data_IF_675885158571
#
_entry.id   IF_675885158571
#
_cell.length_a   1.000
_cell.length_b   1.000
_cell.length_c   1.000
_cell.angle_alpha   90.00
_cell.angle_beta   90.00
_cell.angle_gamma   90.00
#
_symmetry.space_group_name_H-M   'P 1'
#
loop_
_entity.id
_entity.type
_entity.pdbx_description
1 polymer ?
#
# COMPACT_ATOMS: atom_id res chain seq x y z
N UNK A 1 10.51 -4.44 21.15
CA UNK A 1 10.81 -5.23 19.98
C UNK A 1 10.85 -4.37 18.57
N UNK A 2 11.89 -4.48 18.08
CA UNK A 2 12.51 -3.52 17.03
C UNK A 2 11.86 -2.89 16.17
N UNK A 3 12.24 -1.53 15.94
CA UNK A 3 11.94 -0.58 15.17
C UNK A 3 12.02 -1.36 13.25
N UNK A 4 11.08 -0.89 12.59
CA UNK A 4 10.62 -1.10 11.52
C UNK A 4 10.07 0.42 10.84
N UNK A 5 11.04 1.39 11.54
CA UNK A 5 10.72 2.03 10.25
C UNK A 5 11.51 2.28 8.78
N UNK A 6 11.02 2.06 8.32
CA UNK A 6 11.37 1.32 6.38
C UNK A 6 11.29 2.85 5.88
N UNK A 7 12.57 3.39 5.55
CA UNK A 7 12.91 4.60 5.36
C UNK A 7 13.46 4.21 4.48
N UNK A 8 12.75 3.51 3.13
CA UNK A 8 13.16 3.39 1.79
C UNK A 8 13.56 4.67 0.58
N UNK A 9 14.89 5.03 1.14
CA UNK A 9 15.14 5.89 -0.06
C UNK A 9 16.17 5.37 -1.02
N UNK A 10 15.46 4.90 -2.05
CA UNK A 10 16.11 4.42 -3.03
C UNK A 10 16.77 5.30 -3.94
N UNK A 11 17.53 5.83 -3.92
CA UNK A 11 18.70 6.69 -4.94
C UNK A 11 19.44 5.53 -5.60
N UNK A 12 19.20 5.11 -6.80
CA UNK A 12 20.04 4.15 -7.75
C UNK A 12 20.38 5.12 -9.30
N UNK A 13 21.12 5.47 -8.72
CA UNK A 13 22.30 5.63 -10.03
C UNK A 13 22.77 4.86 -10.48
N UNK A 14 22.53 4.36 -11.90
CA UNK A 14 23.08 3.49 -12.96
C UNK A 14 24.62 4.15 -13.67
N UNK A 15 25.26 3.68 -13.44
CA UNK A 15 26.89 3.48 -14.65
C UNK A 15 26.73 2.60 -15.11
N UNK A 16 26.07 2.52 -16.53
CA UNK A 16 26.16 1.41 -17.55
C UNK A 16 27.17 1.47 -18.54
N UNK A 17 27.99 0.55 -18.50
CA UNK A 17 29.11 0.47 -20.02
C UNK A 17 28.50 -0.47 -20.81
N UNK A 18 28.43 -0.01 -22.26
CA UNK A 18 27.33 -0.56 -22.86
C UNK A 18 28.46 -1.68 -23.71
N UNK A 19 27.16 -2.69 -24.07
CA UNK A 19 27.87 -3.91 -24.64
C UNK A 19 27.58 -3.03 -26.41
N UNK A 20 28.76 -4.07 -27.54
CA UNK A 20 28.83 -3.49 -28.60
C UNK A 20 28.12 -4.40 -29.74
N UNK A 21 27.46 -5.53 -28.96
CA UNK A 21 27.17 -6.94 -29.70
C UNK A 21 25.62 -7.17 -29.64
N UNK A 22 25.07 -7.85 -30.58
CA UNK A 22 23.37 -8.53 -30.59
C UNK A 22 23.84 -9.39 -29.25
N UNK A 23 22.40 -9.23 -27.96
CA UNK A 23 22.51 -9.64 -26.85
C UNK A 23 22.99 -9.58 -26.18
N UNK A 24 24.33 -8.56 -26.20
CA UNK A 24 25.33 -8.34 -25.06
C UNK A 24 24.73 -7.52 -24.27
N UNK A 25 23.13 -6.70 -23.93
CA UNK A 25 23.10 -6.49 -22.70
C UNK A 25 21.35 -7.69 -21.85
N UNK A 26 21.29 -8.78 -22.69
CA UNK A 26 20.23 -9.34 -22.35
C UNK A 26 20.21 -9.60 -20.74
N UNK A 27 21.51 -9.88 -19.72
CA UNK A 27 21.29 -9.94 -18.53
C UNK A 27 21.09 -9.41 -17.86
N UNK A 28 22.04 -7.81 -17.77
CA UNK A 28 21.84 -6.47 -17.13
C UNK A 28 19.87 -6.29 -17.34
N UNK A 29 19.93 -6.27 -18.75
CA UNK A 29 18.04 -5.88 -19.23
C UNK A 29 17.07 -6.73 -18.38
N UNK A 30 17.34 -8.05 -18.43
CA UNK A 30 16.93 -9.33 -17.68
C UNK A 30 16.82 -8.87 -15.81
N UNK A 31 17.92 -8.68 -15.29
CA UNK A 31 17.77 -7.86 -13.94
C UNK A 31 17.02 -6.95 -13.73
N UNK A 32 17.54 -5.98 -14.59
CA UNK A 32 16.53 -4.74 -14.49
C UNK A 32 14.73 -4.85 -14.43
N UNK A 33 14.61 -5.93 -15.50
CA UNK A 33 13.03 -6.21 -15.58
C UNK A 33 12.80 -6.92 -13.44
N UNK A 34 13.97 -7.43 -13.45
CA UNK A 34 13.61 -7.94 -11.79
C UNK A 34 13.04 -7.11 -11.06
N UNK A 35 13.85 -5.72 -11.06
CA UNK A 35 13.60 -4.40 -10.25
C UNK A 35 12.38 -3.80 -10.50
N UNK A 36 11.85 -3.64 -11.93
CA UNK A 36 11.07 -3.21 -12.32
C UNK A 36 9.50 -3.79 -11.87
N UNK A 37 9.81 -5.31 -12.38
CA UNK A 37 8.32 -6.14 -11.69
C UNK A 37 8.07 -5.87 -9.98
N UNK A 38 9.15 -5.96 -9.47
CA UNK A 38 9.06 -5.46 -7.79
C UNK A 38 8.30 -3.74 -7.86
N UNK A 39 8.91 -2.60 -8.24
CA UNK A 39 8.64 -1.55 -8.44
C UNK A 39 7.13 -1.13 -8.61
N UNK A 40 6.60 -2.41 -9.75
CA UNK A 40 5.65 -1.94 -10.28
C UNK A 40 4.65 -2.41 -9.56
N UNK A 41 4.68 -3.38 -7.98
CA UNK A 41 3.73 -4.09 -7.88
C UNK A 41 2.57 -3.00 -6.16
N UNK A 42 1.50 -4.11 -6.16
CA UNK A 42 1.10 -2.73 -5.03
C UNK A 42 1.84 -2.95 -4.02
N UNK A 43 1.71 -1.87 -3.11
CA UNK A 43 2.27 -1.49 -2.14
C UNK A 43 1.76 -2.52 -0.64
N UNK A 44 2.21 -3.72 -0.18
CA UNK A 44 1.23 -4.35 0.69
C UNK A 44 0.98 -3.85 2.18
N UNK A 45 -0.55 -4.20 2.20
CA UNK A 45 -1.04 -3.64 3.52
C UNK A 45 -0.86 -4.64 4.52
N UNK A 46 -0.51 -4.57 5.62
CA UNK A 46 -0.19 -5.49 6.98
C UNK A 46 -1.49 -6.24 7.29
N UNK A 47 -0.95 -7.59 6.97
CA UNK A 47 -2.75 -8.56 7.44
C UNK A 47 -1.97 -9.27 8.64
N UNK A 48 -2.87 -9.56 9.94
CA UNK A 48 -2.74 -10.60 10.91
C UNK A 48 -3.39 -11.69 11.00
N UNK A 49 -2.85 -12.67 11.18
CA UNK A 49 -3.25 -13.90 11.28
C UNK A 49 -4.22 -14.25 12.56
N UNK A 50 -5.58 -15.00 11.84
CA UNK A 50 -6.59 -14.90 12.64
C UNK A 50 -7.23 -16.60 12.55
N UNK A 51 -7.52 -17.58 13.71
CA UNK A 51 -7.87 -18.52 13.96
C UNK A 51 -6.42 -19.16 13.75
N UNK A 52 -7.03 -20.72 14.20
CA UNK A 52 -5.82 -21.49 13.84
C UNK A 52 -5.42 -22.19 12.56
N UNK A 53 -6.71 -21.88 11.75
CA UNK A 53 -6.24 -22.62 10.40
C UNK A 53 -5.52 -21.20 9.57
N UNK A 54 -4.92 -20.35 9.85
CA UNK A 54 -3.89 -19.10 9.59
C UNK A 54 -4.69 -18.38 8.61
N UNK A 55 -6.06 -18.22 8.78
CA UNK A 55 -6.81 -17.26 7.87
C UNK A 55 -6.16 -15.96 7.98
N UNK A 56 -5.75 -15.10 7.04
CA UNK A 56 -5.18 -13.69 6.87
C UNK A 56 -6.34 -12.38 6.89
N UNK A 57 -6.10 -11.46 7.62
CA UNK A 57 -7.45 -10.52 7.46
C UNK A 57 -6.20 -8.96 7.88
N UNK A 58 -6.66 -7.96 7.39
CA UNK A 58 -6.07 -6.37 7.43
C UNK A 58 -6.30 -5.93 8.86
N UNK A 59 -5.93 -5.43 9.65
CA UNK A 59 -5.34 -4.76 10.73
C UNK A 59 -6.51 -4.25 11.48
N UNK A 60 -7.12 -3.69 10.64
CA UNK A 60 -8.38 -2.33 10.34
C UNK A 60 -9.77 -3.30 11.03
N UNK A 61 -9.93 -4.55 10.35
CA UNK A 61 -11.15 -5.27 9.98
C UNK A 61 -11.08 -6.08 11.16
N UNK A 62 -9.57 -6.75 11.71
CA UNK A 62 -9.55 -7.71 12.98
C UNK A 62 -9.89 -6.81 14.15
N UNK A 63 -9.35 -5.52 14.51
CA UNK A 63 -9.88 -4.57 15.37
C UNK A 63 -11.01 -4.10 15.39
N UNK A 64 -11.64 -3.97 14.45
CA UNK A 64 -13.48 -3.69 14.73
C UNK A 64 -14.16 -4.81 14.60
N UNK A 65 -13.42 -6.08 14.51
CA UNK A 65 -14.75 -7.03 14.92
C UNK A 65 -14.13 -7.96 16.55
N UNK A 66 -12.70 -7.63 16.91
CA UNK A 66 -13.04 -7.50 18.19
C UNK A 66 -13.53 -6.33 19.04
N UNK A 67 -13.32 -5.24 18.36
CA UNK A 67 -14.01 -3.89 19.26
C UNK A 67 -15.98 -4.27 19.54
N UNK A 68 -16.10 -5.02 18.15
CA UNK A 68 -17.79 -5.09 18.30
C UNK A 68 -18.05 -6.27 19.38
N UNK A 69 -17.24 -7.33 19.36
CA UNK A 69 -17.09 -8.44 20.21
C UNK A 69 -17.28 -7.79 22.03
N UNK A 70 -16.36 -7.31 21.55
CA UNK A 70 -15.79 -6.68 23.49
C UNK A 70 -17.66 -5.73 24.15
N UNK A 71 -17.72 -4.78 22.72
CA UNK A 71 -18.95 -3.89 23.37
C UNK A 71 -19.85 -4.66 23.75
N UNK A 72 -20.43 -5.32 22.49
CA UNK A 72 -21.51 -6.00 22.34
C UNK A 72 -21.97 -6.77 23.90
N UNK A 73 -20.72 -7.65 24.26
CA UNK A 73 -20.56 -8.21 25.39
C UNK A 73 -20.71 -7.23 26.90
N UNK A 74 -20.33 -5.97 26.68
CA UNK A 74 -20.38 -4.60 27.25
C UNK A 74 -22.04 -4.27 27.67
N UNK A 75 -22.71 -4.22 26.56
CA UNK A 75 -23.77 -4.16 26.07
C UNK A 75 -24.64 -5.00 27.07
N UNK A 76 -24.46 -6.12 27.21
CA UNK A 76 -25.54 -7.06 27.97
C UNK A 76 -25.54 -6.93 29.67
N UNK A 77 -24.61 -5.97 30.10
CA UNK A 77 -24.09 -5.66 31.88
C UNK A 77 -24.55 -3.60 31.82
N UNK A 78 -24.86 -3.34 30.30
CA UNK A 78 -25.16 -1.70 30.21
C UNK A 78 -25.51 -1.33 31.59
N UNK A 79 -25.84 -0.09 31.97
CA UNK A 79 -26.76 1.09 32.78
C UNK A 79 -28.07 0.82 32.66
N UNK A 80 -28.59 1.37 33.12
CA UNK A 80 -30.14 0.94 32.90
C UNK A 80 -30.42 2.31 32.31
N UNK A 81 -29.96 3.66 32.85
CA UNK A 81 -29.90 4.72 32.37
C UNK A 81 -29.18 4.85 30.63
N UNK A 82 -27.94 4.49 30.16
CA UNK A 82 -27.80 3.83 28.96
C UNK A 82 -28.25 3.18 27.78
N UNK A 83 -28.66 2.11 28.82
CA UNK A 83 -30.15 0.81 27.97
C UNK A 83 -31.11 1.44 27.90
N UNK A 84 -31.92 2.65 28.78
CA UNK A 84 -33.39 3.02 28.64
C UNK A 84 -33.18 3.93 26.96
N UNK A 85 -31.96 4.69 26.91
CA UNK A 85 -31.70 5.24 25.76
C UNK A 85 -31.58 4.88 24.74
N UNK A 86 -30.74 3.50 24.68
CA UNK A 86 -30.64 3.18 23.24
C UNK A 86 -32.03 1.96 23.04
N UNK A 87 -33.44 1.99 23.35
CA UNK A 87 -34.55 1.70 23.90
C UNK A 87 -35.29 2.49 22.68
N UNK A 88 -35.22 3.36 23.10
CA UNK A 88 -36.27 4.35 22.46
C UNK A 88 -36.51 4.44 20.94
N UNK A 89 -37.94 4.07 21.19
CA UNK A 89 -38.62 3.71 19.58
C UNK A 89 -38.17 4.80 18.86
N UNK A 90 -38.02 5.78 18.85
CA UNK A 90 -37.58 7.58 18.21
C UNK A 90 -36.32 7.72 17.11
N UNK A 91 -36.22 6.81 16.26
CA UNK A 91 -34.87 6.48 15.45
C UNK A 91 -33.81 6.32 16.22
N UNK A 92 -32.83 5.17 15.50
CA UNK A 92 -31.59 4.55 16.24
C UNK A 92 -30.81 6.23 16.65
N UNK A 93 -30.86 6.70 17.80
CA UNK A 93 -30.35 7.81 18.20
C UNK A 93 -28.83 8.12 17.53
N UNK A 94 -28.91 9.19 16.84
CA UNK A 94 -27.49 9.12 16.04
C UNK A 94 -26.06 9.47 17.23
N UNK A 95 -25.09 8.67 17.02
CA UNK A 95 -24.27 9.54 18.36
C UNK A 95 -23.72 10.91 18.67
N UNK A 96 -23.79 11.63 18.03
CA UNK A 96 -23.95 12.98 18.40
C UNK A 96 -25.16 13.71 19.31
N UNK A 97 -26.61 13.18 19.05
CA UNK A 97 -27.53 13.09 19.68
C UNK A 97 -27.42 13.18 20.92
N UNK A 98 -27.14 11.57 21.51
CA UNK A 98 -26.74 11.08 22.82
C UNK A 98 -25.54 11.82 23.46
N UNK A 99 -24.98 13.34 23.10
CA UNK A 99 -24.31 13.95 23.90
C UNK A 99 -24.77 15.24 24.04
N UNK A 100 -25.52 15.52 23.12
CA UNK A 100 -26.74 17.14 23.28
C UNK A 100 -26.44 17.33 25.27
N UNK A 101 -26.99 18.81 25.09
CA UNK A 101 -26.84 18.95 26.69
C UNK A 101 -28.46 18.75 27.16
N UNK A 102 -29.41 18.35 26.56
CA UNK A 102 -31.12 18.27 26.64
C UNK A 102 -30.79 16.21 26.31
N UNK A 103 -29.84 15.69 25.86
CA UNK A 103 -30.24 14.50 25.97
C UNK A 103 -29.75 14.07 27.27
N UNK A 104 -30.75 12.68 27.58
CA UNK A 104 -30.97 11.76 28.34
C UNK A 104 -29.57 11.04 28.46
N UNK A 105 -29.49 11.03 29.82
CA UNK A 105 -27.88 10.15 30.52
C UNK A 105 -26.90 10.65 29.24
N UNK A 106 -26.94 12.15 29.26
CA UNK A 106 -25.64 12.23 28.26
C UNK A 106 -24.04 12.42 29.12
N UNK A 107 -24.44 12.63 30.23
CA UNK A 107 -23.16 12.32 31.25
C UNK A 107 -22.35 10.92 31.04
N UNK A 108 -22.86 9.73 30.65
CA UNK A 108 -22.71 8.26 30.51
C UNK A 108 -22.27 8.45 28.91
N UNK A 109 -22.59 9.05 27.99
CA UNK A 109 -21.84 9.18 26.43
C UNK A 109 -20.87 10.02 26.39
N UNK A 110 -20.81 11.09 27.15
CA UNK A 110 -19.85 12.59 27.05
C UNK A 110 -18.66 11.83 26.44
N UNK A 111 -18.02 11.07 27.53
CA UNK A 111 -16.51 10.46 27.17
C UNK A 111 -16.69 8.89 25.71
N UNK A 112 -17.41 9.11 25.24
CA UNK A 112 -17.43 7.87 24.23
C UNK A 112 -17.34 8.29 22.74
N UNK A 113 -16.19 7.71 22.41
CA UNK A 113 -16.04 8.68 20.93
C UNK A 113 -17.21 7.98 20.14
N UNK A 114 -17.29 8.58 19.27
CA UNK A 114 -19.15 8.71 18.32
C UNK A 114 -19.02 7.27 17.39
N UNK A 115 -18.03 6.87 17.26
CA UNK A 115 -17.69 5.51 16.42
C UNK A 115 -17.82 4.04 17.33
N UNK A 116 -17.72 4.58 18.75
CA UNK A 116 -17.98 3.28 19.55
C UNK A 116 -19.23 3.57 19.94
N UNK A 117 -20.26 4.87 19.82
CA UNK A 117 -21.55 5.02 20.38
C UNK A 117 -22.28 4.78 18.92
N UNK A 118 -22.03 4.89 17.76
CA UNK A 118 -22.51 3.83 16.51
C UNK A 118 -22.33 2.66 16.67
N UNK A 119 -21.79 1.74 17.30
CA UNK A 119 -21.10 0.16 17.29
C UNK A 119 -22.38 -0.03 17.91
N UNK A 120 -22.12 1.14 19.93
CA UNK A 120 -22.98 0.39 20.68
C UNK A 120 -24.62 0.52 20.51
N UNK A 121 -25.34 1.51 19.28
CA UNK A 121 -26.44 1.65 18.54
C UNK A 121 -26.62 0.57 17.76
N UNK A 122 -26.11 0.23 17.06
CA UNK A 122 -26.02 -1.12 15.98
C UNK A 122 -26.07 -2.44 16.66
N UNK A 123 -25.39 -2.86 17.78
CA UNK A 123 -25.28 -3.89 18.34
C UNK A 123 -26.06 -4.41 19.25
N UNK A 124 -26.58 -3.19 19.74
CA UNK A 124 -27.83 -3.26 20.97
C UNK A 124 -28.88 -4.18 21.26
N UNK A 125 -29.47 -3.60 19.78
CA UNK A 125 -30.81 -4.67 19.02
C UNK A 125 -30.09 -5.90 19.49
N UNK A 126 -29.50 -6.67 18.67
CA UNK A 126 -28.69 -7.96 18.66
C UNK A 126 -28.37 -8.29 20.17
N UNK A 127 -28.19 -7.60 20.65
CA UNK A 127 -28.01 -8.45 22.57
C UNK A 127 -29.24 -8.88 23.07
N UNK A 128 -30.64 -8.61 22.40
CA UNK A 128 -31.87 -9.18 23.40
C UNK A 128 -32.94 -9.66 22.05
N UNK A 129 -33.93 -10.75 22.49
CA UNK A 129 -34.77 -10.88 21.52
C UNK A 129 -35.58 -9.60 20.67
N UNK A 130 -35.36 -10.09 19.58
CA UNK A 130 -36.23 -9.56 18.79
C UNK A 130 -36.03 -9.32 17.26
N UNK A 131 -36.17 -8.51 16.36
CA UNK A 131 -36.03 -8.14 14.93
C UNK A 131 -34.49 -8.00 14.28
N UNK A 132 -33.65 -8.40 15.14
CA UNK A 132 -32.58 -7.79 15.10
C UNK A 132 -31.69 -8.84 15.73
N UNK A 133 -32.19 -9.77 16.36
CA UNK A 133 -31.20 -10.29 17.38
C UNK A 133 -30.57 -11.61 16.91
N UNK A 134 -29.03 -11.57 17.57
CA UNK A 134 -28.14 -12.28 16.95
C UNK A 134 -28.91 -13.31 17.95
N UNK A 135 -29.56 -14.55 17.63
CA UNK A 135 -29.76 -15.91 18.62
C UNK A 135 -28.60 -16.72 19.14
N UNK A 136 -27.44 -17.16 18.43
CA UNK A 136 -26.43 -17.43 18.91
C UNK A 136 -25.49 -16.87 19.94
N UNK A 137 -26.02 -15.52 19.94
CA UNK A 137 -24.99 -14.76 21.04
C UNK A 137 -26.09 -14.37 22.16
N UNK A 138 -27.33 -14.58 21.93
CA UNK A 138 -28.27 -14.70 23.26
C UNK A 138 -28.26 -15.99 24.02
N UNK A 139 -28.31 -17.26 22.98
CA UNK A 139 -28.64 -18.42 23.64
C UNK A 139 -26.69 -18.76 24.63
N UNK A 140 -25.63 -18.08 23.68
CA UNK A 140 -23.89 -18.42 24.37
C UNK A 140 -24.37 -18.23 26.03
N UNK A 141 -24.94 -16.89 25.60
CA UNK A 141 -24.52 -16.00 27.18
C UNK A 141 -25.95 -16.27 28.25
N UNK A 142 -27.05 -16.65 27.75
CA UNK A 142 -28.45 -17.00 28.76
C UNK A 142 -28.53 -15.73 28.79
N UNK A 143 -28.86 -14.52 27.71
CA UNK A 143 -29.39 -13.40 27.53
C UNK A 143 -30.58 -13.37 28.03
N UNK A 144 -31.43 -12.10 28.38
CA UNK A 144 -30.84 -11.16 29.15
C UNK A 144 -30.15 -11.70 30.67
N UNK A 145 -29.51 -11.41 31.46
CA UNK A 145 -28.77 -11.35 32.72
C UNK A 145 -29.52 -11.16 33.76
N UNK A 146 -29.98 -11.83 34.82
CA UNK A 146 -30.57 -11.31 36.13
C UNK A 146 -29.33 -9.70 36.61
N UNK A 147 -30.87 -9.22 37.12
CA UNK A 147 -30.07 -7.96 37.54
C UNK A 147 -29.30 -7.73 38.91
N UNK A 148 -28.88 -8.91 39.54
CA UNK A 148 -27.86 -9.39 40.51
C UNK A 148 -26.58 -9.57 39.79
N UNK A 149 -26.74 -10.31 38.70
CA UNK A 149 -25.27 -11.17 37.81
C UNK A 149 -24.84 -9.73 36.70
N UNK A 150 -26.30 -8.95 36.79
CA UNK A 150 -25.74 -7.91 35.64
C UNK A 150 -24.83 -6.92 36.64
N UNK A 151 -25.58 -6.67 37.72
CA UNK A 151 -24.81 -5.45 38.85
C UNK A 151 -22.82 -6.21 39.65
N UNK A 152 -23.18 -7.33 39.57
CA UNK A 152 -21.69 -8.09 39.31
C UNK A 152 -20.58 -8.07 38.29
N UNK A 153 -21.34 -8.37 37.15
CA UNK A 153 -20.28 -8.26 36.14
C UNK A 153 -19.85 -6.98 35.73
N UNK A 154 -20.83 -5.88 35.79
CA UNK A 154 -20.73 -4.34 35.33
C UNK A 154 -19.06 -4.29 35.82
N UNK A 155 -18.30 -4.07 36.69
CA UNK A 155 -17.33 -3.73 37.20
C UNK A 155 -16.29 -4.22 35.96
N UNK A 156 -16.17 -5.48 35.87
CA UNK A 156 -15.15 -6.44 35.02
C UNK A 156 -15.31 -5.98 33.62
N UNK A 157 -16.43 -5.56 33.09
CA UNK A 157 -16.77 -5.55 31.81
C UNK A 157 -16.29 -3.99 31.16
N UNK A 158 -16.66 -3.12 32.39
CA UNK A 158 -16.44 -1.74 31.99
C UNK A 158 -14.61 -1.16 32.07
N UNK A 159 -13.95 -1.97 33.16
CA UNK A 159 -12.58 -2.16 33.26
C UNK A 159 -11.86 -3.01 32.22
N UNK A 160 -12.37 -3.76 31.21
CA UNK A 160 -11.82 -4.52 29.71
C UNK A 160 -12.51 -3.65 28.61
N UNK A 161 -13.60 -3.07 29.23
CA UNK A 161 -14.09 -2.35 27.59
C UNK A 161 -13.01 -0.97 27.73
N UNK A 162 -13.21 -0.40 28.98
CA UNK A 162 -11.86 0.56 28.65
C UNK A 162 -10.61 0.78 28.41
N UNK A 163 -9.79 -0.69 28.47
CA UNK A 163 -8.36 -1.42 28.79
C UNK A 163 -8.34 -1.30 26.85
N UNK A 164 -9.53 -1.84 26.16
CA UNK A 164 -9.93 -2.10 24.64
C UNK A 164 -9.76 -1.02 24.25
N UNK A 165 -10.57 0.03 24.34
CA UNK A 165 -10.96 1.79 23.98
C UNK A 165 -9.41 1.99 23.97
N UNK A 166 -8.75 2.01 25.55
CA UNK A 166 -7.35 2.52 25.24
C UNK A 166 -6.27 2.05 23.79
N UNK A 167 -6.32 0.74 23.94
CA UNK A 167 -5.78 -0.20 22.90
C UNK A 167 -6.24 -0.12 21.67
N UNK A 168 -7.53 0.57 21.40
CA UNK A 168 -7.97 1.00 20.05
C UNK A 168 -7.59 2.14 19.83
N UNK A 169 -7.11 3.15 20.23
CA UNK A 169 -6.71 4.27 20.27
C UNK A 169 -5.38 3.93 19.40
N UNK A 170 -4.63 3.50 20.23
CA UNK A 170 -2.85 2.79 20.01
C UNK A 170 -3.13 2.34 18.34
N UNK A 171 -3.90 1.48 18.41
CA UNK A 171 -3.84 0.90 17.11
C UNK A 171 -4.34 1.47 15.87
N UNK A 172 -5.26 2.15 15.84
CA UNK A 172 -5.81 3.03 14.70
C UNK A 172 -4.66 4.47 14.39
N UNK A 173 -3.63 4.53 15.25
CA UNK A 173 -2.75 5.30 15.68
C UNK A 173 -1.38 5.25 14.46
N UNK A 174 -1.60 3.59 14.75
CA UNK A 174 -0.64 2.57 14.28
C UNK A 174 -0.70 2.33 12.77
N UNK A 175 -2.29 2.59 12.40
CA UNK A 175 -2.78 2.07 11.09
C UNK A 175 -2.37 3.11 10.80
N UNK A 176 -2.68 3.97 11.17
CA UNK A 176 -2.93 5.61 10.61
C UNK A 176 -1.39 5.54 9.92
N UNK A 177 -0.26 5.28 10.81
CA UNK A 177 1.08 5.66 10.13
C UNK A 177 1.60 4.56 8.97
N UNK A 178 0.97 3.16 9.29
CA UNK A 178 1.58 2.69 8.27
C UNK A 178 1.06 2.89 6.53
N UNK A 179 -0.55 3.69 7.24
CA UNK A 179 -1.24 3.77 5.37
C UNK A 179 -0.03 5.15 5.03
N UNK A 180 0.42 5.99 5.90
CA UNK A 180 1.41 6.99 5.59
C UNK A 180 2.49 6.09 4.69
N UNK A 181 3.19 5.22 5.63
CA UNK A 181 4.43 4.62 4.88
C UNK A 181 4.36 3.70 3.54
N UNK A 182 3.11 3.67 3.64
CA UNK A 182 2.73 2.59 1.99
C UNK A 182 2.78 3.76 1.00
N UNK A 183 2.41 4.79 1.03
CA UNK A 183 2.40 5.94 0.05
C UNK A 183 3.34 6.53 0.37
N UNK A 184 4.68 6.59 1.10
CA UNK A 184 5.86 6.96 0.99
C UNK A 184 6.73 6.06 -0.10
N UNK A 185 6.11 4.62 0.45
CA UNK A 185 6.91 3.73 -0.08
C UNK A 185 6.63 3.56 -2.14
N UNK A 186 5.41 3.91 -1.97
CA UNK A 186 4.75 4.38 -3.50
C UNK A 186 5.28 5.02 -4.37
N UNK A 187 5.85 6.05 -3.78
CA UNK A 187 5.94 7.60 -3.85
C UNK A 187 7.86 7.57 -4.72
N UNK A 188 8.12 6.86 -3.91
CA UNK A 188 9.90 6.59 -3.46
C UNK A 188 10.16 5.47 -4.61
N UNK A 189 9.23 4.26 -4.75
CA UNK A 189 9.10 3.04 -5.96
C UNK A 189 8.56 4.07 -7.51
N UNK A 190 7.72 5.16 -7.50
CA UNK A 190 7.33 5.94 -8.71
C UNK A 190 9.08 6.83 -8.72
N UNK A 191 9.38 7.50 -7.91
CA UNK A 191 10.90 8.13 -7.76
C UNK A 191 11.79 7.22 -8.59
N UNK A 192 12.19 6.28 -8.11
CA UNK A 192 12.94 4.99 -8.90
C UNK A 192 12.91 4.38 -9.77
N UNK A 193 11.44 4.70 -10.53
CA UNK A 193 11.14 4.29 -11.47
C UNK A 193 11.10 5.09 -12.85
N UNK A 194 10.65 6.41 -12.54
CA UNK A 194 9.79 7.60 -13.87
C UNK A 194 11.00 8.68 -13.08
N UNK A 195 11.69 8.68 -11.62
CA UNK A 195 12.45 9.72 -11.58
C UNK A 195 11.57 11.23 -11.68
N UNK A 196 10.33 10.69 -11.40
CA UNK A 196 9.27 12.09 -10.77
C UNK A 196 9.56 12.80 -9.54
N UNK A 197 10.15 14.23 -9.83
CA UNK A 197 10.53 15.34 -8.48
C UNK A 197 9.31 15.18 -7.95
N UNK A 198 8.15 14.73 -8.11
CA UNK A 198 6.74 15.34 -7.07
C UNK A 198 5.92 14.20 -7.30
N UNK A 199 5.99 12.90 -7.21
CA UNK A 199 5.21 11.37 -7.45
C UNK A 199 3.57 12.43 -6.97
N UNK A 200 3.23 12.79 -6.09
CA UNK A 200 1.71 12.98 -5.35
C UNK A 200 1.06 14.10 -5.76
N UNK A 201 1.33 14.95 -6.72
CA UNK A 201 0.79 15.86 -7.94
C UNK A 201 0.58 15.23 -9.49
N UNK A 202 1.07 13.98 -9.78
CA UNK A 202 0.70 13.42 -10.95
C UNK A 202 -0.04 12.15 -10.72
N UNK A 203 -1.14 11.67 -10.70
CA UNK A 203 -2.06 10.64 -10.09
C UNK A 203 -1.44 9.40 -10.28
N UNK A 204 -0.62 8.81 -10.00
CA UNK A 204 0.39 7.62 -10.19
C UNK A 204 0.63 7.23 -8.89
N UNK A 205 0.55 7.17 -7.66
CA UNK A 205 0.29 7.23 -6.03
C UNK A 205 0.05 5.98 -5.14
N UNK A 206 -1.41 6.04 -5.74
CA UNK A 206 -2.28 5.04 -4.78
C UNK A 206 -1.42 3.76 -5.09
N UNK A 207 -0.93 3.56 -3.51
CA UNK A 207 -0.44 2.42 -3.06
C UNK A 207 -1.49 0.79 -3.11
N UNK A 208 -2.62 1.03 -2.98
CA UNK A 208 -3.52 0.01 -3.27
C UNK A 208 -3.48 -0.48 -4.75
N UNK A 209 -2.86 -0.04 -5.51
CA UNK A 209 -3.16 -0.46 -7.23
C UNK A 209 -1.80 -0.44 -7.71
N UNK A 210 -1.51 -1.43 -8.83
CA UNK A 210 -0.31 -1.29 -9.49
C UNK A 210 0.20 -0.15 -9.98
N UNK A 211 1.54 0.00 -9.75
CA UNK A 211 2.15 1.40 -10.07
C UNK A 211 1.56 1.17 -11.74
N UNK A 212 0.99 2.51 -12.20
CA UNK A 212 0.60 2.77 -13.42
C UNK A 212 1.98 3.17 -14.34
N UNK A 213 2.05 2.97 -15.79
CA UNK A 213 2.47 3.59 -16.76
C UNK A 213 2.47 5.11 -16.59
N UNK A 214 3.48 5.97 -17.13
CA UNK A 214 3.64 7.30 -17.40
C UNK A 214 3.42 7.61 -18.55
N UNK A 215 2.74 8.91 -18.46
CA UNK A 215 2.11 9.53 -19.91
C UNK A 215 3.73 9.71 -20.66
N UNK A 216 3.34 9.66 -21.88
CA UNK A 216 4.43 9.83 -23.01
C UNK A 216 5.55 11.29 -22.13
N UNK A 217 4.62 12.18 -22.54
CA UNK A 217 5.00 13.44 -22.10
C UNK A 217 5.76 14.06 -21.03
N UNK A 218 5.38 12.97 -19.88
CA UNK A 218 6.18 12.94 -18.25
C UNK A 218 7.38 12.27 -18.76
N UNK A 219 7.52 11.15 -19.27
CA UNK A 219 8.83 10.37 -19.15
C UNK A 219 10.12 11.48 -19.01
N UNK A 220 10.79 10.65 -18.48
CA UNK A 220 11.71 11.46 -17.57
C UNK A 220 13.17 11.12 -18.74
N UNK A 221 12.81 11.95 -20.07
CA UNK A 221 14.05 12.39 -21.03
C UNK A 221 13.84 13.59 -21.74
N UNK A 222 14.61 14.52 -21.69
CA UNK A 222 15.07 15.62 -21.96
C UNK A 222 14.87 15.56 -23.27
N UNK A 223 13.81 16.74 -23.76
CA UNK A 223 12.94 17.06 -24.90
C UNK A 223 14.70 17.68 -26.18
N UNK A 224 14.11 17.22 -27.15
CA UNK A 224 15.24 17.68 -28.27
C UNK A 224 17.26 17.13 -27.97
N UNK A 225 17.11 15.96 -26.73
CA UNK A 225 18.05 15.47 -26.35
C UNK A 225 18.58 14.03 -27.10
N UNK A 226 19.54 13.92 -27.57
CA UNK A 226 19.89 12.61 -28.42
C UNK A 226 20.06 11.21 -27.37
N UNK A 227 19.76 10.23 -28.11
CA UNK A 227 20.72 8.74 -26.82
C UNK A 227 21.89 9.07 -26.38
N UNK A 228 22.76 9.80 -26.85
CA UNK A 228 24.07 9.49 -26.31
C UNK A 228 24.37 10.49 -25.47
N UNK A 229 23.63 11.64 -25.78
CA UNK A 229 23.88 13.28 -24.53
C UNK A 229 23.09 12.58 -23.42
N UNK A 230 21.59 11.53 -23.51
CA UNK A 230 21.28 11.50 -22.38
C UNK A 230 21.34 10.17 -21.83
N UNK A 231 22.26 8.98 -22.50
CA UNK A 231 23.16 8.16 -22.25
C UNK A 231 24.34 7.94 -21.66
N UNK A 232 24.78 8.93 -21.76
CA UNK A 232 26.35 9.54 -21.49
C UNK A 232 26.22 9.20 -20.08
N UNK A 233 28.01 9.50 -19.25
CA UNK A 233 27.95 9.41 -17.64
C UNK A 233 27.15 9.98 -16.98
N UNK A 234 26.23 9.27 -15.83
CA UNK A 234 25.43 9.58 -15.06
C UNK A 234 25.56 10.91 -14.49
N UNK A 235 24.93 12.27 -14.57
CA UNK A 235 25.42 13.56 -13.96
C UNK A 235 24.73 13.92 -12.57
N UNK A 236 25.69 14.22 -11.48
CA UNK A 236 25.21 14.90 -10.60
C UNK A 236 23.87 15.59 -10.21
N UNK A 237 23.33 16.29 -11.45
CA UNK A 237 22.37 17.50 -11.40
C UNK A 237 21.19 16.26 -12.01
N UNK A 238 21.16 15.47 -11.81
CA UNK A 238 20.39 13.99 -12.53
C UNK A 238 19.38 14.43 -13.64
N UNK A 239 20.08 14.93 -14.77
CA UNK A 239 19.95 15.47 -16.29
C UNK A 239 20.00 14.11 -17.46
N UNK A 240 20.59 13.17 -16.74
CA UNK A 240 20.70 11.92 -17.81
C UNK A 240 20.76 10.69 -16.95
N UNK A 241 21.38 9.33 -17.70
CA UNK A 241 21.43 8.32 -17.43
C UNK A 241 21.72 8.24 -15.84
N UNK A 242 20.87 6.88 -15.18
CA UNK A 242 20.97 7.17 -13.62
C UNK A 242 20.16 7.46 -12.99
N UNK A 243 19.00 8.48 -13.54
CA UNK A 243 18.16 9.52 -13.06
C UNK A 243 17.02 8.36 -12.32
N UNK A 244 16.43 7.30 -13.71
CA UNK A 244 15.34 6.60 -13.16
C UNK A 244 15.87 5.18 -13.80
N UNK A 245 15.44 3.76 -13.14
CA UNK A 245 15.35 2.56 -13.91
C UNK A 245 14.79 2.34 -15.30
N UNK A 246 13.61 3.41 -15.56
CA UNK A 246 12.91 3.58 -17.28
C UNK A 246 13.90 4.25 -18.09
N UNK A 247 14.51 5.26 -17.69
CA UNK A 247 15.86 6.04 -18.50
C UNK A 247 16.68 4.69 -18.74
N UNK A 248 17.34 4.29 -17.92
CA UNK A 248 18.68 3.04 -17.80
C UNK A 248 18.47 2.07 -18.45
N UNK A 249 16.78 1.52 -18.71
CA UNK A 249 16.40 0.24 -19.28
C UNK A 249 16.22 0.63 -20.65
N UNK A 250 15.93 2.28 -21.47
CA UNK A 250 16.15 2.57 -22.56
C UNK A 250 17.64 2.66 -23.03
N UNK A 251 18.13 3.42 -22.11
CA UNK A 251 20.02 3.43 -22.75
C UNK A 251 20.41 1.91 -22.94
N UNK A 252 20.26 1.06 -22.22
CA UNK A 252 20.73 -0.13 -22.28
C UNK A 252 19.92 -0.96 -24.00
N UNK A 253 19.17 -0.81 -23.92
CA UNK A 253 18.84 -1.32 -25.19
C UNK A 253 18.45 -0.99 -26.52
N UNK A 254 19.01 0.51 -26.54
CA UNK A 254 18.82 1.21 -27.47
C UNK A 254 19.79 1.74 -28.70
N UNK A 255 20.43 1.78 -29.53
CA UNK A 255 21.57 1.97 -30.35
C UNK A 255 21.66 3.55 -30.58
N UNK A 256 22.83 3.91 -30.99
CA UNK A 256 22.99 5.48 -31.36
C UNK A 256 22.69 4.96 -33.18
N UNK A 257 22.49 5.97 -34.24
CA UNK A 257 22.27 5.64 -35.25
C UNK A 257 21.93 4.46 -36.43
N UNK A 258 20.48 4.64 -36.56
CA UNK A 258 19.92 3.82 -37.89
C UNK A 258 20.36 1.82 -37.80
N UNK A 259 21.35 1.70 -36.90
CA UNK A 259 21.16 0.23 -36.68
C UNK A 259 20.89 -0.42 -36.26
N UNK A 260 20.99 -2.32 -35.80
CA UNK A 260 19.59 -2.75 -35.26
C UNK A 260 20.09 -2.81 -33.86
N UNK A 261 18.53 -2.78 -32.87
CA UNK A 261 18.37 -2.32 -31.76
C UNK A 261 18.47 -3.85 -30.88
N UNK A 262 19.04 -4.88 -30.96
CA UNK A 262 18.77 -6.14 -30.55
C UNK A 262 20.01 -6.55 -29.40
N UNK A 263 20.75 -5.26 -28.96
CA UNK A 263 21.75 -5.45 -27.71
C UNK A 263 20.89 -6.23 -26.36
N UNK A 264 19.57 -5.91 -26.34
CA UNK A 264 18.78 -6.57 -24.86
C UNK A 264 17.97 -7.96 -25.92
N UNK A 265 18.18 -8.36 -26.32
CA UNK A 265 17.57 -9.20 -27.07
C UNK A 265 17.28 -8.87 -28.46
N UNK A 266 17.65 -10.17 -29.65
CA UNK A 266 17.29 -10.27 -30.84
C UNK A 266 15.33 -10.58 -30.87
N UNK A 267 14.84 -10.57 -30.36
CA UNK A 267 13.33 -10.41 -30.21
C UNK A 267 12.40 -9.67 -29.92
N UNK A 268 13.46 -8.76 -29.46
CA UNK A 268 12.93 -7.41 -28.90
C UNK A 268 12.21 -6.32 -29.83
N UNK A 269 11.19 -5.87 -30.58
CA UNK A 269 10.79 -5.09 -31.59
C UNK A 269 10.67 -4.07 -31.31
N UNK A 270 11.82 -3.24 -30.86
CA UNK A 270 11.80 -1.74 -30.57
C UNK A 270 11.71 -0.98 -31.85
N UNK A 271 10.42 -0.10 -32.32
CA UNK A 271 9.74 0.62 -33.13
C UNK A 271 11.26 1.40 -33.59
N UNK A 272 12.22 1.62 -32.88
CA UNK A 272 12.85 2.77 -33.84
C UNK A 272 14.17 2.89 -33.52
N UNK A 273 15.26 3.28 -34.00
CA UNK A 273 16.69 2.66 -34.04
C UNK A 273 17.65 4.16 -33.55
N UNK A 274 16.51 5.13 -33.85
CA UNK A 274 17.10 6.87 -33.46
C UNK A 274 16.29 7.65 -32.38
N UNK A 275 16.62 7.85 -31.15
CA UNK A 275 15.82 8.80 -30.25
C UNK A 275 16.66 9.89 -30.48
N UNK A 276 16.15 10.54 -30.99
CA UNK A 276 16.69 12.61 -31.47
C UNK A 276 15.38 13.56 -31.73
N UNK A 277 15.88 14.70 -31.58
CA UNK A 277 15.12 15.61 -32.01
C UNK A 277 14.22 15.91 -31.52
N UNK A 278 12.61 16.84 -31.38
CA UNK A 278 11.78 16.85 -30.35
C UNK A 278 10.74 16.06 -30.13
N UNK A 279 10.99 14.95 -30.99
CA UNK A 279 9.94 13.43 -30.94
C UNK A 279 10.61 12.74 -29.57
N UNK A 280 11.89 12.87 -29.50
CA UNK A 280 12.79 12.05 -28.41
C UNK A 280 11.87 11.75 -27.43
N UNK A 281 11.34 12.26 -26.39
CA UNK A 281 10.60 12.25 -25.34
C UNK A 281 9.40 10.93 -25.57
N UNK A 282 8.85 10.75 -26.94
CA UNK A 282 7.77 10.26 -27.07
C UNK A 282 8.39 8.94 -27.74
N UNK A 283 9.67 8.67 -28.36
CA UNK A 283 10.33 7.74 -29.18
C UNK A 283 10.39 6.59 -27.82
N UNK A 284 11.05 7.68 -26.87
CA UNK A 284 12.07 6.70 -25.32
C UNK A 284 10.96 6.14 -24.72
N UNK A 285 9.13 7.04 -24.31
CA UNK A 285 8.54 6.13 -24.01
C UNK A 285 8.21 5.18 -24.46
N UNK A 286 7.87 5.32 -26.09
CA UNK A 286 7.34 4.20 -26.50
C UNK A 286 8.43 3.27 -26.36
N UNK A 287 9.87 3.57 -26.91
CA UNK A 287 10.37 2.42 -26.34
C UNK A 287 10.61 1.21 -25.27
N UNK A 288 10.33 2.25 -24.01
CA UNK A 288 10.12 1.65 -22.90
C UNK A 288 8.49 0.86 -22.54
N UNK A 289 7.49 0.76 -23.50
CA UNK A 289 6.45 0.40 -23.22
C UNK A 289 6.51 -0.83 -24.19
N UNK A 290 7.47 -1.36 -25.18
CA UNK A 290 8.30 -2.34 -25.62
C UNK A 290 9.03 -2.91 -24.72
N UNK A 291 9.60 -2.24 -23.86
CA UNK A 291 10.57 -2.99 -23.08
C UNK A 291 9.82 -3.73 -21.82
N UNK A 292 9.47 -3.44 -21.66
CA UNK A 292 7.93 -3.27 -19.98
C UNK A 292 7.35 -4.82 -20.41
N UNK A 293 7.10 -5.13 -21.49
CA UNK A 293 6.10 -5.71 -21.90
C UNK A 293 6.68 -7.40 -22.25
N UNK A 294 8.08 -7.17 -22.55
CA UNK A 294 9.19 -8.27 -22.19
C UNK A 294 9.39 -8.56 -20.93
N UNK A 295 9.56 -7.84 -19.92
CA UNK A 295 9.46 -7.53 -18.66
C UNK A 295 8.82 -8.25 -17.97
N UNK A 296 7.22 -8.37 -18.70
CA UNK A 296 6.06 -9.52 -18.51
C UNK A 296 6.29 -11.04 -18.67
N UNK A 297 6.76 -11.07 -19.60
CA UNK A 297 6.82 -12.30 -20.40
C UNK A 297 7.96 -13.09 -20.00
N UNK A 298 8.77 -12.74 -19.29
CA UNK A 298 10.00 -12.44 -18.18
C UNK A 298 10.03 -13.87 -16.64
N UNK A 299 9.03 -14.94 -17.18
CA UNK A 299 8.35 -15.21 -15.87
C UNK A 299 9.17 -15.41 -14.17
N UNK A 300 10.67 -15.44 -14.29
CA UNK A 300 10.98 -15.14 -13.04
C UNK A 300 11.23 -14.53 -12.28
N UNK A 301 10.51 -13.15 -12.40
CA UNK A 301 10.40 -12.01 -11.35
C UNK A 301 9.11 -11.83 -10.74
N UNK A 302 7.87 -12.12 -11.78
CA UNK A 302 6.63 -12.32 -11.20
C UNK A 302 6.01 -12.83 -10.34
N UNK A 303 7.26 -13.74 -9.35
CA UNK A 303 7.03 -14.52 -8.83
C UNK A 303 7.51 -13.81 -7.33
N UNK A 304 8.14 -13.02 -7.02
CA UNK A 304 8.76 -12.27 -6.05
C UNK A 304 7.62 -11.40 -5.46
N UNK A 305 7.09 -11.46 -4.16
CA UNK A 305 6.45 -10.84 -3.08
C UNK A 305 7.46 -9.58 -3.34
N UNK A 306 6.75 -8.31 -3.68
CA UNK A 306 7.46 -6.71 -2.96
C UNK A 306 7.56 -7.12 -1.25
N UNK A 307 8.64 -7.35 -1.34
CA UNK A 307 9.43 -7.12 0.18
C UNK A 307 10.89 -6.27 0.65
N UNK A 308 11.15 -5.71 1.52
CA UNK A 308 12.63 -5.02 1.23
C UNK A 308 13.30 -5.76 1.23
N UNK A 309 13.64 -7.40 1.61
CA UNK A 309 14.79 -8.25 1.27
C UNK A 309 14.93 -8.38 -0.60
N UNK A 310 13.46 -8.63 -0.84
CA UNK A 310 13.15 -8.68 -2.39
C UNK A 310 14.01 -7.48 -2.99
N UNK A 311 13.68 -6.46 -2.82
CA UNK A 311 14.30 -4.81 -3.48
C UNK A 311 15.22 -5.12 -3.40
N UNK A 312 15.82 -5.18 -2.08
CA UNK A 312 17.84 -4.85 -2.34
C UNK A 312 18.37 -6.26 -2.53
N UNK A 313 17.85 -7.14 -2.90
CA UNK A 313 18.41 -8.54 -3.60
C UNK A 313 19.03 -8.02 -4.94
N UNK A 314 17.41 -7.67 -5.62
CA UNK A 314 17.25 -7.01 -6.82
C UNK A 314 18.26 -6.13 -7.21
N UNK A 315 18.41 -5.31 -6.55
CA UNK A 315 19.54 -3.60 -6.58
C UNK A 315 20.75 -4.37 -6.61
N UNK A 316 21.06 -5.26 -5.66
CA UNK A 316 22.19 -6.09 -5.61
C UNK A 316 22.75 -6.81 -6.80
N UNK A 317 21.63 -7.34 -6.87
CA UNK A 317 21.86 -7.62 -8.46
C UNK A 317 21.82 -7.70 -9.76
N UNK A 318 21.78 -5.98 -9.82
CA UNK A 318 22.49 -5.26 -11.29
C UNK A 318 23.30 -4.34 -10.82
N UNK A 319 24.07 -4.04 -9.55
CA UNK A 319 25.08 -3.57 -9.05
C UNK A 319 26.17 -4.61 -9.39
N UNK A 320 25.60 -6.22 -8.92
CA UNK A 320 27.45 -7.11 -9.03
C UNK A 320 27.07 -7.10 -10.46
N UNK A 321 26.37 -6.74 -11.82
CA UNK A 321 26.19 -7.04 -13.24
C UNK A 321 26.39 -6.27 -14.05
N UNK A 322 26.33 -4.77 -13.37
CA UNK A 322 26.72 -4.19 -14.07
C UNK A 322 28.14 -3.99 -15.00
N UNK A 323 28.45 -3.72 -16.48
CA UNK A 323 29.59 -3.44 -16.78
C UNK A 323 30.46 -5.23 -16.82
N UNK A 324 29.77 -6.50 -16.09
CA UNK A 324 30.50 -7.60 -16.48
C UNK A 324 29.71 -8.10 -17.97
N UNK A 325 30.21 -7.27 -19.09
CA UNK A 325 29.90 -8.33 -20.14
C UNK A 325 30.33 -9.93 -20.09
N UNK A 326 29.32 -10.66 -20.13
CA UNK A 326 29.19 -12.60 -20.69
C UNK A 326 28.96 -12.71 -21.73
#
# INVERSE_FOLDING_TARGET
MHRMLLKITLIIMFTVEFGSTADANTKEYRDMCGLYNLLVQVVPDPEVTTGADGTKTMVDKQLESIMTTIIKLNLTVLQKAMADVLEAEDQPPAPQTLKEEKAAAKDYYKGIDDDIIAMMIANYPQTKPGVQEDKAFIQRYNLPLPEPRRKALQPSFYKITKAALDLRKDVKNKISQVTTLRQEARDAMARALYATDSPSTDAVTDPNTRLPGIAASKFPWKAATDRDTMCAKAASDGTKAGKSLATDMVCLCVQHDGATNDFCGAALSIPQTQITGATATTIAAATLATLKQECKAARGAENAKLLAVTLQAAVQTIFGNLGKTT
#
